data_IF_723253483337
#
_entry.id   IF_723253483337
#
_cell.length_a   1.000
_cell.length_b   1.000
_cell.length_c   1.000
_cell.angle_alpha   90.00
_cell.angle_beta   90.00
_cell.angle_gamma   90.00
#
_symmetry.space_group_name_H-M   'P 1'
#
loop_
_entity.id
_entity.type
_entity.pdbx_description
1 polymer ?
#
# COMPACT_ATOMS: atom_id res chain seq x y z
N UNK A 1 24.97 5.48 8.10
CA UNK A 1 23.36 4.84 7.22
C UNK A 1 21.81 5.60 7.94
N UNK A 2 20.99 5.76 7.56
CA UNK A 2 20.23 6.59 7.74
C UNK A 2 19.43 5.48 8.66
N UNK A 3 19.01 5.54 10.01
CA UNK A 3 18.11 4.78 10.48
C UNK A 3 16.60 5.18 10.38
N UNK A 4 15.45 4.92 10.54
CA UNK A 4 14.64 4.88 10.43
C UNK A 4 14.09 5.63 11.74
N UNK A 5 13.25 6.81 11.96
CA UNK A 5 12.92 7.42 13.16
C UNK A 5 12.03 6.38 14.24
N UNK A 6 12.14 6.59 15.19
CA UNK A 6 11.37 6.05 16.47
C UNK A 6 10.14 6.34 16.05
N UNK A 7 10.06 7.54 15.48
CA UNK A 7 7.89 7.70 15.10
C UNK A 7 8.06 6.76 13.51
N UNK A 8 8.46 6.73 12.77
CA UNK A 8 7.78 5.60 11.27
C UNK A 8 7.79 4.38 12.11
N UNK A 9 8.61 3.75 12.82
CA UNK A 9 9.06 2.34 13.76
C UNK A 9 8.11 2.11 14.39
N UNK A 10 7.58 3.05 15.69
CA UNK A 10 6.35 3.10 16.33
C UNK A 10 4.97 3.10 15.12
N UNK A 11 5.38 3.60 14.15
CA UNK A 11 4.26 3.96 13.28
C UNK A 11 3.34 2.18 12.51
N UNK A 12 4.75 2.24 12.46
CA UNK A 12 4.07 0.45 11.64
C UNK A 12 4.68 -0.35 12.48
N UNK A 13 4.25 -0.55 13.76
CA UNK A 13 4.78 -1.39 14.77
C UNK A 13 3.30 -2.68 14.11
N UNK A 14 4.07 -3.60 14.58
CA UNK A 14 2.51 -4.67 13.98
C UNK A 14 2.03 -5.22 15.44
N UNK A 15 2.53 -4.68 16.40
CA UNK A 15 2.59 -4.59 17.79
C UNK A 15 1.25 -3.38 18.16
N UNK A 16 1.47 -2.67 17.00
CA UNK A 16 0.43 -1.50 17.14
C UNK A 16 -0.90 -1.45 17.00
N UNK A 17 -1.63 -1.49 18.07
CA UNK A 17 -3.34 -1.27 17.59
C UNK A 17 -4.24 0.14 17.39
N UNK A 18 -4.91 0.41 16.25
CA UNK A 18 -5.40 1.62 16.08
C UNK A 18 -6.89 1.84 16.43
N UNK A 19 -7.22 2.55 17.28
CA UNK A 19 -8.65 2.60 17.39
C UNK A 19 -8.88 4.25 16.78
N UNK A 20 -10.22 4.68 16.55
CA UNK A 20 -10.73 6.21 16.09
C UNK A 20 -9.99 7.29 17.19
N UNK A 21 -9.56 6.91 18.25
CA UNK A 21 -9.03 7.88 19.60
C UNK A 21 -7.59 7.56 19.34
N UNK A 22 -7.17 6.66 19.04
CA UNK A 22 -5.52 6.69 18.83
C UNK A 22 -5.45 6.54 17.03
N UNK A 23 -5.72 7.26 16.35
CA UNK A 23 -5.16 7.58 15.11
C UNK A 23 -4.08 8.69 15.06
N UNK A 24 -3.22 8.52 14.02
CA UNK A 24 -2.12 9.73 14.73
C UNK A 24 -2.53 10.96 13.69
N UNK A 25 -2.57 11.62 14.47
CA UNK A 25 -3.34 13.75 14.05
C UNK A 25 -1.64 13.95 12.92
N UNK A 26 -0.65 13.54 13.24
CA UNK A 26 -0.06 14.37 11.84
C UNK A 26 0.85 12.85 11.40
N UNK A 27 0.79 12.76 9.72
CA UNK A 27 1.69 11.52 9.42
C UNK A 27 2.72 12.06 8.59
N UNK A 28 4.06 12.06 9.32
CA UNK A 28 4.92 12.56 8.43
C UNK A 28 5.36 11.55 7.17
N UNK A 29 5.16 12.15 6.02
CA UNK A 29 5.33 11.95 4.23
C UNK A 29 6.58 11.87 4.45
N UNK A 30 7.51 12.54 4.62
CA UNK A 30 8.96 12.84 4.30
C UNK A 30 9.13 11.18 4.93
N UNK A 31 9.23 10.98 6.34
CA UNK A 31 9.50 9.59 6.48
C UNK A 31 8.91 8.50 5.83
N UNK A 32 7.67 8.40 5.60
CA UNK A 32 6.70 7.52 4.55
C UNK A 32 7.99 7.15 3.48
N UNK A 33 8.17 8.33 2.81
CA UNK A 33 8.82 8.06 1.75
C UNK A 33 10.48 7.57 2.20
N UNK A 34 11.06 8.19 2.92
CA UNK A 34 12.59 7.57 3.33
C UNK A 34 12.33 6.02 3.50
N UNK A 35 11.17 5.89 4.42
CA UNK A 35 10.78 4.43 4.58
C UNK A 35 11.04 3.31 3.11
N UNK A 36 10.05 3.48 2.51
CA UNK A 36 9.81 3.07 1.13
C UNK A 36 10.65 2.74 -0.54
N UNK A 37 11.51 4.19 0.12
CA UNK A 37 12.41 4.54 -0.56
C UNK A 37 13.90 3.43 -0.71
N UNK A 38 14.71 3.32 -1.93
CA UNK A 38 15.03 2.43 -2.15
C UNK A 38 16.65 3.20 -2.67
N UNK A 39 16.68 4.43 -1.74
CA UNK A 39 17.86 5.63 -2.47
C UNK A 39 18.80 5.24 -1.88
N UNK A 40 20.80 5.37 -2.04
CA UNK A 40 21.92 5.16 -1.72
C UNK A 40 21.82 5.09 -0.50
N UNK A 41 20.79 6.01 0.54
CA UNK A 41 20.88 5.82 2.06
C UNK A 41 20.06 5.26 2.93
N UNK A 42 19.49 4.38 2.13
CA UNK A 42 18.39 3.66 2.69
C UNK A 42 19.07 2.20 2.65
N UNK A 43 20.15 1.86 2.78
CA UNK A 43 20.42 0.37 2.96
C UNK A 43 19.56 -0.95 3.75
N UNK A 44 18.09 -0.39 4.62
CA UNK A 44 17.80 -1.47 5.08
C UNK A 44 17.17 -2.00 4.47
N UNK A 45 16.51 -2.28 3.23
CA UNK A 45 15.84 -3.36 2.18
C UNK A 45 17.01 -4.32 1.60
N UNK A 46 17.23 -5.61 2.26
CA UNK A 46 17.74 -6.96 1.48
C UNK A 46 17.05 -7.20 -0.17
N UNK A 47 17.76 -6.76 -0.52
CA UNK A 47 17.47 -7.56 -2.52
C UNK A 47 16.33 -8.94 -1.75
N UNK A 48 15.53 -9.00 -2.47
CA UNK A 48 15.36 -10.74 -2.55
C UNK A 48 15.30 -11.56 -3.54
N UNK A 49 13.99 -10.95 -4.33
CA UNK A 49 14.13 -11.50 -5.85
C UNK A 49 13.75 -10.47 -6.77
N UNK A 50 14.09 -11.14 -8.27
CA UNK A 50 13.71 -10.29 -9.13
C UNK A 50 12.78 -11.02 -10.04
N UNK A 51 11.63 -10.74 -10.61
CA UNK A 51 10.38 -11.24 -11.22
C UNK A 51 10.51 -10.81 -12.35
N UNK A 52 10.58 -12.32 -13.71
CA UNK A 52 10.03 -11.79 -15.18
C UNK A 52 8.48 -11.77 -15.15
N UNK A 53 7.85 -10.92 -16.00
CA UNK A 53 6.61 -10.41 -16.18
C UNK A 53 6.87 -10.26 -18.18
N UNK A 54 5.28 -10.35 -18.34
CA UNK A 54 5.57 -10.11 -19.29
C UNK A 54 4.89 -9.17 -20.45
N UNK A 55 5.05 -8.37 -19.64
CA UNK A 55 5.08 -6.41 -20.00
C UNK A 55 6.29 -6.06 -19.68
N UNK A 56 6.78 -5.39 -21.42
CA UNK A 56 8.19 -5.44 -22.12
C UNK A 56 8.85 -4.63 -20.81
N UNK A 57 7.94 -3.54 -20.62
CA UNK A 57 8.52 -1.98 -20.09
C UNK A 57 8.24 -2.01 -18.24
N UNK A 58 7.85 -3.23 -18.19
CA UNK A 58 7.74 -3.41 -16.68
C UNK A 58 9.27 -4.10 -15.73
N UNK A 59 9.41 -4.00 -14.88
CA UNK A 59 10.05 -4.67 -13.93
C UNK A 59 10.03 -4.54 -12.56
N UNK A 60 9.91 -6.07 -11.91
CA UNK A 60 9.43 -6.04 -10.60
C UNK A 60 10.90 -6.73 -9.80
N UNK A 61 11.01 -6.08 -8.67
CA UNK A 61 12.00 -6.61 -7.60
C UNK A 61 11.10 -6.79 -6.19
N UNK A 62 11.61 -7.75 -5.59
CA UNK A 62 11.22 -8.11 -3.58
C UNK A 62 12.68 -7.96 -3.45
N UNK A 63 12.09 -6.59 -1.69
CA UNK A 63 13.00 -6.63 -1.00
C UNK A 63 12.75 -6.90 0.27
N UNK A 64 13.38 -7.44 1.04
CA UNK A 64 12.84 -7.65 2.82
C UNK A 64 13.59 -6.86 3.62
N UNK A 65 13.41 -7.21 4.70
CA UNK A 65 13.94 -6.29 6.27
C UNK A 65 13.40 -6.39 7.41
N UNK A 66 14.21 -6.65 8.14
CA UNK A 66 12.97 -6.88 9.41
C UNK A 66 13.02 -5.66 10.35
N UNK A 67 11.91 -5.05 11.08
CA UNK A 67 12.32 -3.86 12.14
C UNK A 67 11.41 -4.44 13.63
N UNK A 68 11.60 -3.45 14.15
CA UNK A 68 11.18 -3.88 15.54
C UNK A 68 11.63 -4.82 15.97
N UNK A 69 10.77 -5.49 17.05
CA UNK A 69 11.15 -6.85 17.30
C UNK A 69 10.50 -7.49 16.71
N UNK A 70 11.34 -7.87 15.66
CA UNK A 70 11.00 -9.01 14.82
C UNK A 70 9.96 -9.23 13.15
N UNK A 71 9.29 -8.10 13.08
CA UNK A 71 8.46 -7.53 12.22
C UNK A 71 9.33 -8.29 10.73
N UNK A 72 8.76 -8.95 10.35
CA UNK A 72 9.28 -9.09 8.76
C UNK A 72 8.16 -8.33 7.79
N UNK A 73 9.35 -7.56 6.84
CA UNK A 73 8.49 -6.76 5.95
C UNK A 73 9.03 -7.39 4.66
N UNK A 74 8.31 -6.99 3.68
CA UNK A 74 8.44 -7.63 2.14
C UNK A 74 8.04 -6.51 1.45
N UNK A 75 8.68 -5.92 0.46
CA UNK A 75 7.96 -4.84 -0.57
C UNK A 75 8.39 -4.83 -1.80
N UNK A 76 7.44 -5.06 -2.73
CA UNK A 76 7.60 -5.20 -4.28
C UNK A 76 8.28 -3.70 -4.29
N UNK A 77 9.15 -3.43 -5.17
CA UNK A 77 9.46 -2.48 -6.36
C UNK A 77 9.40 -2.42 -7.74
N UNK A 78 8.52 -1.85 -8.06
CA UNK A 78 8.09 -2.18 -9.56
C UNK A 78 8.56 -0.78 -10.07
N UNK A 79 9.23 -0.42 -11.70
CA UNK A 79 9.37 0.17 -12.27
C UNK A 79 8.15 0.21 -13.92
N UNK A 80 7.55 0.56 -14.06
CA UNK A 80 7.19 0.82 -15.46
C UNK A 80 7.52 2.17 -16.36
N UNK A 81 8.00 1.85 -17.75
CA UNK A 81 8.28 2.75 -18.64
C UNK A 81 7.67 3.02 -19.87
N UNK A 82 7.42 4.52 -20.53
CA UNK A 82 7.01 5.06 -21.78
C UNK A 82 5.20 4.99 -21.28
N UNK A 83 4.64 5.70 -19.78
CA UNK A 83 3.76 5.71 -19.07
C UNK A 83 3.83 7.48 -19.52
N UNK A 84 2.53 7.67 -20.12
CA UNK A 84 2.32 9.19 -20.69
C UNK A 84 1.84 9.79 -19.29
N UNK A 85 1.89 11.34 -18.65
CA UNK A 85 1.42 11.73 -17.66
C UNK A 85 -0.02 11.52 -17.53
N UNK A 86 -0.68 11.98 -18.60
CA UNK A 86 -2.54 11.92 -18.43
C UNK A 86 -2.84 10.35 -18.19
N UNK A 87 -1.94 9.11 -18.82
CA UNK A 87 -2.16 7.70 -18.44
C UNK A 87 -1.56 7.59 -16.69
N UNK A 88 -0.88 8.29 -16.41
CA UNK A 88 -0.27 8.53 -14.99
C UNK A 88 -1.40 9.25 -14.43
N UNK A 89 -2.02 9.98 -14.47
CA UNK A 89 -3.04 10.95 -13.74
C UNK A 89 -4.45 9.98 -13.74
N UNK A 90 -5.02 9.71 -15.08
CA UNK A 90 -6.23 8.92 -15.24
C UNK A 90 -6.51 7.91 -15.02
N UNK A 91 -5.14 6.83 -15.09
CA UNK A 91 -5.41 5.39 -14.50
C UNK A 91 -4.45 5.15 -13.54
N UNK A 92 -3.72 5.70 -12.63
CA UNK A 92 -3.14 4.44 -12.02
C UNK A 92 -3.47 5.80 -10.88
N UNK A 93 -3.51 7.17 -10.98
CA UNK A 93 -3.98 7.99 -9.77
C UNK A 93 -4.90 7.47 -9.12
N UNK A 94 -6.39 7.91 -10.15
CA UNK A 94 -7.39 7.32 -9.91
C UNK A 94 -8.22 6.56 -9.41
N UNK A 95 -7.41 5.83 -10.21
CA UNK A 95 -7.70 4.07 -9.35
C UNK A 95 -6.74 3.34 -7.89
N UNK A 96 -5.41 4.07 -7.79
CA UNK A 96 -4.55 3.75 -6.90
C UNK A 96 -4.62 4.60 -6.21
N UNK A 97 -5.50 5.79 -5.82
CA UNK A 97 -5.66 6.83 -4.64
C UNK A 97 -6.85 7.44 -4.87
N UNK A 98 -7.58 7.30 -5.66
CA UNK A 98 -8.84 8.06 -6.14
C UNK A 98 -8.86 9.31 -5.83
N UNK A 99 -8.09 10.19 -6.21
CA UNK A 99 -7.87 11.67 -6.76
C UNK A 99 -8.06 11.60 -8.08
N UNK A 100 -8.78 12.84 -8.48
CA UNK A 100 -8.87 13.00 -10.19
C UNK A 100 -8.39 14.27 -10.12
N UNK A 101 -7.21 14.19 -11.54
CA UNK A 101 -6.76 15.41 -11.61
C UNK A 101 -7.36 16.40 -12.17
N UNK A 102 -7.49 17.68 -11.88
CA UNK A 102 -8.40 19.35 -12.43
C UNK A 102 -7.25 19.58 -13.08
N UNK A 103 -7.56 19.53 -14.52
CA UNK A 103 -6.61 20.62 -15.27
C UNK A 103 -6.96 22.15 -15.85
N UNK A 104 -8.01 22.35 -14.95
CA UNK A 104 -8.15 23.67 -15.14
C UNK A 104 -7.44 24.23 -14.09
N UNK A 105 -6.99 24.20 -13.15
CA UNK A 105 -6.23 24.73 -11.40
C UNK A 105 -4.97 23.39 -11.26
N UNK A 106 -4.50 22.84 -12.32
CA UNK A 106 -3.74 21.92 -12.22
C UNK A 106 -3.17 21.49 -11.04
N UNK A 107 -4.49 21.06 -9.83
CA UNK A 107 -4.12 20.07 -9.03
C UNK A 107 -5.09 18.97 -8.91
N UNK A 108 -4.72 17.98 -7.69
CA UNK A 108 -5.83 17.05 -7.61
C UNK A 108 -7.14 17.75 -7.02
N UNK A 109 -8.12 16.49 -6.51
CA UNK A 109 -9.59 16.55 -5.88
C UNK A 109 -9.28 15.25 -5.30
N UNK A 110 -9.23 14.85 -3.93
CA UNK A 110 -9.40 13.79 -3.24
C UNK A 110 -10.71 14.13 -2.36
N UNK A 111 -12.22 13.58 -3.06
CA UNK A 111 -13.36 13.99 -2.22
C UNK A 111 -13.47 13.27 -0.82
N UNK A 112 -14.00 12.99 -0.25
CA UNK A 112 -14.32 12.43 0.85
C UNK A 112 -15.42 10.91 0.22
N UNK A 113 -16.19 11.46 -0.49
CA UNK A 113 -17.37 10.59 -0.94
C UNK A 113 -16.27 9.40 -1.88
N UNK A 114 -14.80 10.02 -2.65
CA UNK A 114 -14.03 9.19 -3.41
C UNK A 114 -12.98 8.44 -2.68
N UNK A 115 -12.59 8.57 -1.55
CA UNK A 115 -11.73 8.02 -0.42
C UNK A 115 -12.25 6.72 -0.54
N UNK A 116 -12.97 6.23 -0.05
CA UNK A 116 -13.22 4.70 0.13
C UNK A 116 -13.06 4.06 -1.49
N UNK A 117 -13.62 4.62 -2.64
CA UNK A 117 -13.32 4.38 -3.85
C UNK A 117 -11.69 3.14 -4.45
N UNK A 118 -10.78 3.73 -3.67
CA UNK A 118 -9.40 3.26 -3.50
C UNK A 118 -9.65 1.93 -3.57
N UNK A 119 -10.36 1.94 -1.81
CA UNK A 119 -10.28 0.57 -0.92
C UNK A 119 -11.15 -0.37 -2.12
N UNK A 120 -12.26 -0.05 -2.86
CA UNK A 120 -13.63 -0.79 -3.25
C UNK A 120 -12.05 -1.30 -4.85
N UNK A 121 -11.93 -0.38 -5.29
CA UNK A 121 -10.87 -0.77 -7.06
C UNK A 121 -9.69 -2.01 -6.41
N UNK A 122 -9.33 -2.48 -5.18
CA UNK A 122 -8.73 -3.50 -4.98
C UNK A 122 -9.43 -4.81 -4.95
N UNK A 123 -10.49 -4.63 -5.06
CA UNK A 123 -11.55 -5.81 -4.95
C UNK A 123 -11.92 -6.34 -6.47
N UNK A 124 -11.57 -5.13 -7.03
CA UNK A 124 -11.73 -5.76 -8.57
C UNK A 124 -10.58 -6.30 -9.63
N UNK A 125 -9.34 -6.50 -8.69
CA UNK A 125 -8.36 -6.86 -9.20
C UNK A 125 -7.44 -7.88 -8.93
N UNK A 126 -7.66 -8.04 -6.95
CA UNK A 126 -7.26 -8.84 -6.17
C UNK A 126 -7.69 -9.99 -6.12
N UNK A 127 -7.28 -11.34 -6.65
CA UNK A 127 -8.12 -12.70 -6.87
C UNK A 127 -8.66 -13.08 -5.90
N UNK A 128 -7.67 -12.85 -4.50
CA UNK A 128 -7.47 -13.65 -2.36
C UNK A 128 -8.70 -12.96 -2.76
N UNK A 129 -8.54 -11.40 -2.88
CA UNK A 129 -10.16 -10.76 -2.21
C UNK A 129 -11.59 -11.02 -2.17
N UNK A 130 -12.17 -11.81 -1.41
CA UNK A 130 -13.29 -12.14 -1.87
C UNK A 130 -14.49 -11.13 -1.32
N UNK A 131 -14.42 -10.19 -0.32
CA UNK A 131 -15.48 -9.14 0.19
C UNK A 131 -13.93 -8.08 0.55
N UNK A 132 -14.78 -6.40 0.34
CA UNK A 132 -13.87 -5.42 1.01
C UNK A 132 -15.53 -4.56 1.46
N UNK A 133 -15.45 -4.10 3.03
CA UNK A 133 -16.56 -3.57 2.78
C UNK A 133 -16.02 -2.03 3.69
N UNK A 134 -16.28 -1.05 3.22
CA UNK A 134 -16.78 0.29 3.83
C UNK A 134 -16.94 0.08 5.05
N UNK A 135 -16.53 0.16 5.69
CA UNK A 135 -17.30 0.74 7.32
C UNK A 135 -17.56 1.81 8.20
N UNK A 136 -16.55 3.04 7.12
CA UNK A 136 -16.80 4.14 8.22
C UNK A 136 -15.51 5.23 7.32
N UNK A 137 -15.67 6.47 7.69
CA UNK A 137 -14.68 7.35 7.83
C UNK A 137 -14.23 8.24 8.61
N UNK A 138 -13.07 8.66 9.08
CA UNK A 138 -12.75 9.77 10.31
C UNK A 138 -11.84 10.40 9.72
N UNK A 139 -12.32 11.63 10.64
CA UNK A 139 -10.50 12.72 10.33
C UNK A 139 -10.05 12.65 11.91
N UNK A 140 -8.86 12.53 11.58
CA UNK A 140 -8.28 13.25 12.87
C UNK A 140 -8.71 13.83 13.84
N UNK A 141 -7.81 14.15 15.07
CA UNK A 141 -8.57 15.22 16.00
C UNK A 141 -7.96 16.81 15.86
N UNK A 142 -7.43 16.50 14.70
CA UNK A 142 -6.52 18.13 14.58
C UNK A 142 -7.75 18.61 13.05
N UNK A 143 -8.31 17.86 12.36
CA UNK A 143 -8.91 18.22 11.04
C UNK A 143 -8.14 17.50 9.92
N UNK A 144 -6.49 16.91 9.84
CA UNK A 144 -5.61 17.55 9.08
C UNK A 144 -5.57 16.02 8.39
N UNK A 145 -6.02 14.75 8.95
CA UNK A 145 -5.61 13.42 8.61
C UNK A 145 -7.18 12.85 8.11
N UNK A 146 -7.46 12.30 6.90
CA UNK A 146 -8.23 10.88 7.22
C UNK A 146 -8.41 9.67 7.04
N UNK A 147 -9.24 9.08 7.48
CA UNK A 147 -8.78 7.43 7.58
C UNK A 147 -10.21 6.79 6.93
N UNK A 148 -10.26 5.73 6.20
CA UNK A 148 -10.84 4.86 5.78
C UNK A 148 -10.69 3.78 6.13
N UNK A 149 -11.76 3.33 7.20
CA UNK A 149 -12.04 2.10 7.95
C UNK A 149 -12.41 0.80 7.11
N UNK A 150 -11.72 -0.19 6.70
CA UNK A 150 -12.61 -0.92 6.07
C UNK A 150 -12.08 -2.36 6.63
N UNK A 151 -12.93 -3.53 5.81
CA UNK A 151 -12.93 -5.10 6.54
C UNK A 151 -12.55 -5.51 5.10
N UNK A 152 -11.82 -6.67 4.88
CA UNK A 152 -11.12 -7.43 3.60
C UNK A 152 -11.35 -8.54 4.44
N UNK A 153 -12.27 -9.43 3.29
CA UNK A 153 -11.97 -10.96 3.77
C UNK A 153 -11.06 -11.74 2.50
N UNK A 154 -10.10 -12.28 2.74
CA UNK A 154 -9.54 -12.79 1.71
C UNK A 154 -9.62 -14.62 1.95
N UNK A 155 -9.45 -15.28 0.57
CA UNK A 155 -9.45 -16.54 0.44
C UNK A 155 -8.05 -17.05 0.17
N UNK A 156 -7.23 -17.45 1.47
CA UNK A 156 -5.62 -18.01 1.13
C UNK A 156 -5.76 -19.36 0.34
N UNK A 157 -4.84 -19.53 -0.94
CA UNK A 157 -4.88 -20.91 -0.98
C UNK A 157 -3.82 -21.75 -0.08
N UNK A 158 -3.67 -22.96 -0.54
CA UNK A 158 -4.80 -23.87 -0.79
C UNK A 158 -6.05 -23.67 -0.01
N UNK A 159 -7.32 -23.22 -0.16
CA UNK A 159 -8.40 -22.55 -0.41
C UNK A 159 -9.35 -23.82 0.12
N UNK A 160 -9.17 -25.16 0.02
CA UNK A 160 -9.62 -26.06 1.00
C UNK A 160 -8.76 -26.64 2.27
N UNK A 161 -8.05 -26.40 2.49
CA UNK A 161 -7.27 -26.47 3.29
C UNK A 161 -6.90 -24.90 4.90
N UNK A 162 -7.38 -23.46 4.45
CA UNK A 162 -7.66 -22.36 4.89
C UNK A 162 -9.01 -21.83 4.91
N UNK A 163 -8.86 -21.75 6.54
CA UNK A 163 -10.31 -21.14 6.52
C UNK A 163 -10.09 -19.30 5.97
N UNK A 164 -11.43 -18.42 5.58
CA UNK A 164 -11.02 -17.17 5.06
C UNK A 164 -10.33 -16.47 6.47
N UNK A 165 -9.62 -15.51 6.13
CA UNK A 165 -9.27 -14.40 6.77
C UNK A 165 -9.72 -12.74 6.98
N UNK A 166 -9.57 -12.76 7.49
CA UNK A 166 -10.36 -11.00 7.92
C UNK A 166 -8.88 -9.55 8.46
N UNK A 167 -9.55 -8.97 7.68
CA UNK A 167 -8.10 -7.98 8.34
C UNK A 167 -9.08 -6.59 7.79
N UNK A 168 -8.67 -6.42 9.32
CA UNK A 168 -9.91 -4.71 9.14
C UNK A 168 -8.35 -3.61 9.14
N UNK A 169 -8.64 -2.89 8.77
CA UNK A 169 -7.56 -1.77 8.16
C UNK A 169 -8.03 0.10 8.41
N UNK A 170 -7.66 0.62 8.80
CA UNK A 170 -7.40 2.13 8.71
C UNK A 170 -6.52 2.44 7.32
N UNK A 171 -7.05 3.10 6.58
CA UNK A 171 -6.03 3.69 5.27
C UNK A 171 -6.52 5.08 5.33
N UNK A 172 -5.41 5.58 5.18
CA UNK A 172 -4.78 7.15 5.43
C UNK A 172 -4.23 7.57 3.65
N UNK A 173 -4.95 8.34 2.98
CA UNK A 173 -4.68 8.53 1.51
C UNK A 173 -4.01 9.64 1.57
N UNK A 174 -3.19 9.86 0.84
CA UNK A 174 -2.49 11.33 0.60
C UNK A 174 -3.09 11.81 -0.95
N UNK A 175 -3.39 13.12 -0.59
CA UNK A 175 -3.71 13.92 -2.46
C UNK A 175 -2.41 13.72 -2.53
N UNK A 176 -2.28 13.95 -3.87
CA UNK A 176 -0.77 13.19 -4.76
C UNK A 176 -0.54 14.94 -4.90
N UNK A 177 1.31 15.13 -4.58
CA UNK A 177 1.87 16.00 -4.72
C UNK A 177 3.18 15.91 -5.86
N UNK A 178 3.74 17.08 -5.49
CA UNK A 178 4.76 17.55 -6.76
C UNK A 178 6.06 17.69 -5.56
N UNK A 179 7.28 16.96 -5.90
CA UNK A 179 8.04 17.47 -5.44
C UNK A 179 8.69 19.07 -5.52
N UNK A 180 9.20 19.14 -4.55
CA UNK A 180 9.94 20.83 -4.26
C UNK A 180 10.23 21.45 -6.25
N UNK A 181 11.27 20.41 -6.95
CA UNK A 181 11.83 20.82 -7.85
C UNK A 181 10.53 20.64 -9.39
N UNK A 182 9.67 20.14 -8.71
CA UNK A 182 8.11 20.07 -10.03
C UNK A 182 9.10 18.54 -10.80
N UNK A 183 9.86 17.88 -10.51
CA UNK A 183 10.53 16.85 -11.27
C UNK A 183 9.39 15.85 -11.38
N UNK A 184 9.01 15.07 -9.86
CA UNK A 184 8.33 14.30 -9.48
C UNK A 184 6.86 14.51 -9.03
N UNK A 185 5.88 13.52 -9.20
CA UNK A 185 4.61 13.72 -8.53
C UNK A 185 4.33 12.37 -8.10
N UNK A 186 3.72 12.32 -6.93
CA UNK A 186 3.57 11.90 -5.68
C UNK A 186 2.58 11.27 -5.01
N UNK A 187 2.33 10.00 -4.60
CA UNK A 187 1.36 9.68 -4.00
C UNK A 187 1.29 8.48 -2.74
N UNK A 188 0.51 8.74 -2.19
CA UNK A 188 1.00 7.80 -0.70
C UNK A 188 -0.05 6.93 -0.40
N UNK A 189 -0.41 5.98 0.47
CA UNK A 189 -1.26 4.94 0.66
C UNK A 189 -1.06 4.30 1.80
N UNK A 190 -1.11 4.53 3.11
CA UNK A 190 -0.85 3.95 4.54
C UNK A 190 -1.86 3.30 4.68
N UNK A 191 -1.76 2.00 5.20
CA UNK A 191 -2.84 1.18 5.69
C UNK A 191 -1.96 0.55 6.94
N UNK A 192 -2.58 0.69 8.46
CA UNK A 192 -2.74 0.81 9.62
C UNK A 192 -3.69 -0.15 10.31
N UNK A 193 -2.85 -1.05 11.74
CA UNK A 193 -3.73 -2.24 12.22
C UNK A 193 -5.14 -1.72 12.71
N UNK A 194 -5.94 -1.92 12.22
CA UNK A 194 -7.40 -1.64 13.29
C UNK A 194 -7.48 -2.92 14.75
N UNK A 195 -8.13 -2.63 15.90
CA UNK A 195 -9.08 -3.38 16.55
C UNK A 195 -9.97 -3.82 16.03
N UNK A 196 -9.61 -5.81 15.33
CA UNK A 196 -10.72 -6.30 15.01
C UNK A 196 -11.54 -7.12 16.31
N UNK A 197 -12.97 -6.10 16.46
CA UNK A 197 -14.34 -6.92 17.62
C UNK A 197 -14.22 -7.26 16.44
N UNK A 198 -15.38 -8.99 16.84
CA UNK A 198 -16.36 -10.03 16.29
C UNK A 198 -16.66 -10.00 14.40
N UNK A 199 -15.47 -10.90 14.72
CA UNK A 199 -15.00 -11.44 13.11
C UNK A 199 -15.49 -12.76 13.29
N UNK A 200 -16.31 -13.50 12.40
CA UNK A 200 -16.09 -14.75 12.75
C UNK A 200 -15.12 -15.65 12.21
N UNK A 201 -14.41 -15.42 11.04
CA UNK A 201 -13.10 -16.31 10.64
C UNK A 201 -11.89 -15.72 11.53
N UNK A 202 -10.67 -16.18 11.15
CA UNK A 202 -9.04 -16.31 11.38
C UNK A 202 -8.71 -14.73 11.04
N UNK A 203 -8.83 -14.09 12.71
CA UNK A 203 -8.10 -13.00 12.59
C UNK A 203 -6.94 -12.80 11.75
N UNK A 204 -6.78 -11.86 10.74
CA UNK A 204 -4.94 -11.48 10.09
C UNK A 204 -5.11 -9.81 10.53
N UNK A 205 -4.08 -9.66 10.25
CA UNK A 205 -3.23 -8.30 10.37
C UNK A 205 -2.51 -7.87 9.33
N UNK A 206 -2.51 -6.54 9.01
CA UNK A 206 -1.85 -5.90 7.74
C UNK A 206 -1.50 -4.76 8.27
N UNK A 207 -0.46 -4.78 7.39
CA UNK A 207 0.25 -2.98 7.65
C UNK A 207 0.62 -2.46 6.40
N UNK A 208 0.59 -1.63 5.93
CA UNK A 208 1.35 -1.12 4.59
C UNK A 208 1.82 0.06 4.54
N UNK A 209 2.93 0.46 3.38
CA UNK A 209 2.95 1.98 2.75
C UNK A 209 3.18 1.34 1.33
N UNK A 210 2.08 2.56 0.81
CA UNK A 210 2.26 2.64 -0.89
C UNK A 210 2.48 3.82 -1.55
N UNK A 211 3.11 3.35 -2.27
CA UNK A 211 3.53 4.82 -2.80
C UNK A 211 4.01 4.77 -4.54
N UNK A 212 3.68 5.85 -5.18
CA UNK A 212 3.71 6.31 -6.04
C UNK A 212 4.53 7.06 -6.48
N UNK A 213 5.28 7.46 -7.79
CA UNK A 213 6.83 8.17 -7.80
C UNK A 213 6.58 8.47 -9.50
N UNK A 214 6.16 9.26 -10.05
CA UNK A 214 6.00 9.57 -11.56
C UNK A 214 7.39 10.91 -11.38
N UNK A 215 8.32 10.11 -12.72
CA UNK A 215 8.93 10.85 -13.12
C UNK A 215 8.81 11.70 -14.27
N UNK A 216 7.93 12.71 -14.50
CA UNK A 216 8.22 13.67 -15.52
C UNK A 216 9.10 13.81 -16.63
N UNK A 217 9.98 13.87 -16.44
CA UNK A 217 11.23 13.95 -17.72
C UNK A 217 10.94 12.36 -18.43
N UNK A 218 11.19 10.93 -17.72
CA UNK A 218 11.49 10.39 -18.06
C UNK A 218 10.13 9.44 -18.64
N UNK A 219 9.02 9.41 -18.02
CA UNK A 219 7.69 8.88 -18.49
C UNK A 219 7.63 7.85 -17.61
N UNK A 220 8.63 7.89 -16.44
CA UNK A 220 8.64 5.98 -15.74
C UNK A 220 8.10 5.96 -14.77
N UNK A 221 6.91 5.36 -14.16
CA UNK A 221 6.32 5.45 -13.06
C UNK A 221 7.19 4.26 -11.90
N UNK A 222 7.70 4.80 -10.58
CA UNK A 222 8.01 3.75 -9.35
C UNK A 222 6.96 3.66 -8.68
N UNK A 223 6.56 2.09 -8.57
CA UNK A 223 5.69 1.55 -7.59
C UNK A 223 5.95 0.74 -6.67
N UNK A 224 5.94 1.54 -5.38
CA UNK A 224 6.75 0.10 -4.62
C UNK A 224 5.60 -0.16 -3.45
N UNK A 225 5.42 -1.05 -2.87
CA UNK A 225 4.27 -1.47 -1.95
C UNK A 225 4.96 -2.06 -1.20
N UNK A 226 5.89 -1.59 0.26
CA UNK A 226 6.06 -2.24 2.00
C UNK A 226 4.63 -2.46 2.55
N UNK A 227 4.94 -4.06 3.00
CA UNK A 227 3.50 -4.62 3.88
C UNK A 227 4.56 -5.58 4.91
N UNK A 228 4.19 -5.54 5.96
CA UNK A 228 3.92 -6.62 7.17
C UNK A 228 2.85 -6.83 7.56
N UNK A 229 2.55 -8.29 6.92
CA UNK A 229 1.05 -9.24 7.72
C UNK A 229 1.64 -10.39 7.93
N UNK A 230 0.38 -10.75 8.94
CA UNK A 230 -0.05 -11.68 9.66
C UNK A 230 -1.32 -12.59 9.18
N UNK A 231 -1.18 -13.83 8.86
CA UNK A 231 -2.47 -14.94 8.05
C UNK A 231 -3.30 -15.37 9.24
N UNK A 232 -2.43 -15.22 10.47
CA UNK A 232 -2.92 -15.59 11.91
C UNK A 232 -3.45 -17.33 11.68
N UNK A 233 -3.99 -17.77 12.90
CA UNK A 233 -3.93 -19.20 12.79
C UNK A 233 -2.88 -19.87 12.79
N UNK A 234 -2.86 -20.93 12.25
CA UNK A 234 -1.64 -22.14 12.77
C UNK A 234 -0.83 -22.42 11.59
N UNK A 235 -0.66 -21.29 10.49
CA UNK A 235 0.09 -21.18 9.91
C UNK A 235 1.45 -21.11 9.52
N UNK A 236 2.08 -22.13 9.81
CA UNK A 236 3.84 -22.07 9.84
C UNK A 236 4.10 -20.69 9.15
N UNK A 237 4.87 -19.61 10.15
CA UNK A 237 5.46 -18.69 9.26
C UNK A 237 6.33 -18.58 8.40
N UNK A 238 7.25 -19.43 8.20
CA UNK A 238 7.98 -19.71 6.99
C UNK A 238 7.09 -19.87 5.73
N UNK A 239 5.78 -20.75 5.68
CA UNK A 239 5.41 -20.42 4.33
C UNK A 239 4.34 -19.37 4.09
N UNK A 240 3.88 -18.70 5.23
CA UNK A 240 3.42 -16.90 5.32
C UNK A 240 4.40 -16.07 4.33
N UNK A 241 5.54 -16.13 4.80
CA UNK A 241 6.88 -15.18 4.68
C UNK A 241 7.46 -15.97 3.02
N UNK A 242 7.00 -17.12 2.90
CA UNK A 242 7.22 -17.56 1.20
C UNK A 242 6.54 -17.04 0.23
N UNK A 243 5.28 -16.92 0.36
CA UNK A 243 3.45 -16.56 -0.28
C UNK A 243 3.46 -15.38 -0.14
N UNK A 244 4.03 -14.27 0.86
CA UNK A 244 3.87 -12.92 0.78
C UNK A 244 4.82 -12.23 -0.88
N UNK A 245 5.94 -12.72 -1.10
CA UNK A 245 6.75 -11.77 -1.83
C UNK A 245 5.68 -12.38 -3.75
N UNK A 246 4.81 -13.16 -3.31
CA UNK A 246 4.30 -13.86 -4.95
C UNK A 246 3.07 -13.15 -4.61
N UNK A 247 2.50 -13.19 -3.76
CA UNK A 247 1.19 -12.16 -3.86
C UNK A 247 1.11 -10.83 -3.78
N UNK A 248 2.52 -10.06 -3.27
CA UNK A 248 2.20 -8.84 -3.76
C UNK A 248 2.69 -8.41 -5.12
N UNK A 249 3.25 -9.20 -5.88
CA UNK A 249 4.23 -9.35 -7.27
C UNK A 249 3.24 -9.30 -8.17
N UNK A 250 1.98 -10.19 -8.04
CA UNK A 250 0.85 -10.69 -8.96
C UNK A 250 -0.64 -9.46 -8.50
N UNK A 251 -0.25 -8.37 -7.80
CA UNK A 251 -0.43 -7.55 -7.77
C UNK A 251 -0.81 -6.71 -9.25
N UNK A 252 0.28 -5.93 -9.53
CA UNK A 252 0.84 -5.04 -10.48
C UNK A 252 0.62 -5.57 -11.73
N UNK A 253 0.66 -6.67 -12.06
CA UNK A 253 -0.06 -7.40 -13.11
C UNK A 253 -1.49 -7.68 -13.68
N UNK A 254 -2.03 -8.61 -12.25
CA UNK A 254 -3.50 -7.52 -12.16
C UNK A 254 -4.24 -6.71 -12.19
N UNK A 255 -3.54 -5.77 -11.70
CA UNK A 255 -4.16 -4.26 -11.91
C UNK A 255 -4.05 -3.74 -13.80
N UNK A 256 -2.50 -3.62 -13.71
CA UNK A 256 -2.68 -3.85 -15.29
C UNK A 256 -3.62 -4.47 -16.54
N UNK A 257 -3.84 -5.23 -16.36
CA UNK A 257 -5.11 -6.52 -16.58
C UNK A 257 -6.43 -5.96 -16.53
N UNK A 258 -6.28 -5.43 -15.29
CA UNK A 258 -7.86 -4.46 -14.76
C UNK A 258 -7.61 -3.52 -16.05
N UNK A 259 -6.91 -2.53 -15.68
CA UNK A 259 -7.00 -1.12 -16.67
C UNK A 259 -6.80 -1.82 -18.25
N UNK A 260 -6.60 -2.69 -19.04
CA UNK A 260 -6.62 -3.11 -20.10
C UNK A 260 -5.36 -2.31 -20.90
N UNK A 261 -4.23 -2.55 -20.47
CA UNK A 261 -2.65 -1.41 -20.35
C UNK A 261 -2.15 -2.19 -21.65
#
# INVERSE_FOLDING_TARGET
MAKNSDYILNLLSSKKLYTEETLPNNIDIDELVKFIGLDKDNKNWALHKTFKNNYKDLTTKTYTQYLNDGDYWCMRHTILNNISIDKFRKDFIEKLNGSVFEEENGSYRLDNNDMPKRCMFEYEYIHSLIACLYLKMVTSENGNNMFVKIRNSYKLEPSWLLNERTFCQWVFITKPFKSDCGKYEQSIVLSLRDVQKDVDNTKAYYISVEYLKYDIGNEELTWNMATCSDAGGNIPKFLQKSGIDKAIVDDVPSFLKFMKY
#
